data_IF_748974798357
#
_entry.id   IF_748974798357
#
_cell.length_a   1.000
_cell.length_b   1.000
_cell.length_c   1.000
_cell.angle_alpha   90.00
_cell.angle_beta   90.00
_cell.angle_gamma   90.00
#
_symmetry.space_group_name_H-M   'P 1'
#
loop_
_entity.id
_entity.type
_entity.pdbx_description
1 polymer ?
#
# COMPACT_ATOMS: atom_id res chain seq x y z
N UNK A 1 48.72 9.21 -35.98
CA UNK A 1 47.68 7.81 -35.56
C UNK A 1 45.84 8.70 -34.88
N UNK A 2 45.03 8.28 -34.91
CA UNK A 2 43.87 8.94 -34.65
C UNK A 2 43.44 8.34 -33.37
N UNK A 3 42.94 9.22 -32.63
CA UNK A 3 42.54 9.33 -30.81
C UNK A 3 41.51 8.04 -30.99
N UNK A 4 40.75 7.76 -31.70
CA UNK A 4 39.65 6.64 -32.23
C UNK A 4 40.51 5.26 -32.07
N UNK A 5 41.75 5.19 -32.74
CA UNK A 5 42.57 4.13 -32.43
C UNK A 5 43.03 3.47 -31.21
N UNK A 6 43.12 4.81 -30.35
CA UNK A 6 43.83 4.20 -29.09
C UNK A 6 42.85 3.91 -27.98
N UNK A 7 41.69 4.83 -27.93
CA UNK A 7 40.75 3.87 -27.40
C UNK A 7 40.02 2.81 -27.62
N UNK A 8 40.21 2.22 -28.52
CA UNK A 8 39.81 0.80 -28.98
C UNK A 8 41.20 -0.14 -28.65
N UNK A 9 41.67 0.51 -27.81
CA UNK A 9 43.29 -1.04 -27.59
C UNK A 9 43.51 -0.26 -26.07
N UNK A 10 42.31 0.53 -25.16
CA UNK A 10 42.64 0.38 -23.74
C UNK A 10 42.11 -0.40 -22.73
N UNK A 11 42.51 -1.10 -21.95
CA UNK A 11 42.36 -1.98 -21.20
C UNK A 11 42.54 -3.90 -21.70
N UNK A 12 42.75 -3.71 -22.69
CA UNK A 12 43.56 -4.83 -23.86
C UNK A 12 44.61 -5.59 -23.29
N UNK A 13 44.83 -6.68 -22.85
CA UNK A 13 46.29 -7.10 -22.77
C UNK A 13 46.35 -8.49 -22.94
N UNK A 14 47.06 -9.52 -23.51
CA UNK A 14 47.75 -10.89 -23.44
C UNK A 14 47.93 -11.66 -22.49
N UNK A 15 47.63 -12.49 -22.01
CA UNK A 15 48.16 -13.55 -20.92
C UNK A 15 48.06 -15.16 -21.82
N UNK A 16 49.07 -15.84 -21.94
CA UNK A 16 49.64 -16.93 -22.27
C UNK A 16 48.85 -17.32 -23.74
N UNK A 17 49.18 -16.26 -25.20
CA UNK A 17 48.47 -16.66 -25.94
C UNK A 17 47.23 -16.09 -26.00
N UNK A 18 46.64 -15.84 -24.77
CA UNK A 18 45.07 -15.29 -25.00
C UNK A 18 44.98 -14.00 -24.53
N UNK A 19 44.00 -13.31 -25.68
CA UNK A 19 43.89 -11.95 -25.37
C UNK A 19 42.84 -11.79 -24.59
N UNK A 20 42.65 -10.78 -23.47
CA UNK A 20 41.42 -10.24 -22.24
C UNK A 20 41.52 -8.94 -22.38
N UNK A 21 40.66 -8.60 -22.03
CA UNK A 21 40.01 -6.73 -22.01
C UNK A 21 39.28 -6.74 -20.16
N UNK A 22 39.82 -6.24 -19.81
CA UNK A 22 39.18 -5.60 -18.65
C UNK A 22 37.46 -5.24 -18.97
N UNK A 23 36.63 -5.47 -17.89
CA UNK A 23 35.05 -5.36 -17.80
C UNK A 23 34.95 -4.49 -16.43
N UNK A 24 34.24 -3.75 -16.99
CA UNK A 24 33.71 -2.78 -16.50
C UNK A 24 31.99 -3.44 -15.89
N UNK A 25 31.29 -3.75 -15.14
CA UNK A 25 30.45 -4.58 -15.12
C UNK A 25 29.28 -4.06 -14.47
N UNK A 26 28.18 -3.97 -15.24
CA UNK A 26 26.51 -3.93 -15.49
C UNK A 26 26.12 -4.39 -14.77
N UNK A 27 25.82 -6.02 -15.01
CA UNK A 27 24.96 -6.78 -14.63
C UNK A 27 26.06 -8.26 -14.34
N UNK A 28 25.41 -9.57 -13.66
CA UNK A 28 26.12 -10.55 -13.14
C UNK A 28 26.59 -10.94 -13.93
N UNK A 29 26.27 -11.39 -15.24
CA UNK A 29 26.93 -12.27 -16.09
C UNK A 29 28.39 -11.35 -16.44
N UNK A 30 28.87 -10.01 -16.35
CA UNK A 30 29.67 -9.31 -16.62
C UNK A 30 30.55 -8.87 -15.51
N UNK A 31 30.17 -9.16 -14.55
CA UNK A 31 30.29 -9.22 -13.06
C UNK A 31 31.81 -10.68 -13.51
N UNK A 32 30.91 -11.84 -13.41
CA UNK A 32 31.32 -13.00 -13.43
C UNK A 32 32.66 -13.05 -14.67
N UNK A 33 32.20 -12.23 -15.84
CA UNK A 33 33.65 -11.97 -16.53
C UNK A 33 34.85 -11.09 -16.02
N UNK A 34 34.59 -10.24 -15.29
CA UNK A 34 35.36 -9.17 -14.21
C UNK A 34 36.08 -9.93 -13.37
N UNK A 35 35.49 -11.09 -12.59
CA UNK A 35 36.36 -11.85 -12.19
C UNK A 35 37.10 -13.07 -12.68
N UNK A 36 36.78 -13.62 -14.29
CA UNK A 36 37.85 -14.51 -14.64
C UNK A 36 38.71 -13.75 -14.97
N UNK A 37 38.72 -12.29 -15.85
CA UNK A 37 39.74 -11.09 -16.08
C UNK A 37 40.54 -11.14 -14.49
N UNK A 38 40.26 -10.65 -13.83
CA UNK A 38 40.87 -10.69 -11.81
C UNK A 38 41.44 -12.10 -11.95
N UNK A 39 40.80 -13.02 -12.12
CA UNK A 39 42.07 -14.33 -11.70
C UNK A 39 42.86 -13.97 -12.56
N UNK A 40 42.43 -14.67 -14.08
CA UNK A 40 43.90 -14.76 -15.27
C UNK A 40 45.29 -13.99 -14.56
N UNK A 41 44.88 -12.15 -14.08
CA UNK A 41 46.13 -11.51 -13.63
C UNK A 41 46.56 -11.63 -12.64
N UNK A 42 45.91 -12.06 -11.59
CA UNK A 42 46.39 -13.04 -10.77
C UNK A 42 47.11 -14.03 -10.48
N UNK A 43 46.87 -14.79 -11.32
CA UNK A 43 47.60 -15.92 -12.01
C UNK A 43 48.76 -15.89 -12.37
N UNK A 44 48.74 -14.74 -13.03
CA UNK A 44 50.16 -14.46 -14.43
C UNK A 44 51.09 -14.36 -13.10
N UNK A 45 50.78 -12.70 -12.79
CA UNK A 45 51.73 -12.02 -11.71
C UNK A 45 51.82 -12.82 -10.76
N UNK A 46 51.48 -14.22 -10.52
CA UNK A 46 51.91 -14.64 -9.42
C UNK A 46 53.03 -16.08 -10.00
N UNK A 47 52.69 -15.78 -10.82
CA UNK A 47 53.57 -16.98 -12.11
C UNK A 47 54.91 -16.56 -12.61
N UNK A 48 54.82 -15.00 -12.53
CA UNK A 48 56.42 -14.40 -13.15
C UNK A 48 57.71 -14.57 -11.88
N UNK A 49 58.88 -14.70 -12.38
CA UNK A 49 59.92 -14.82 -11.53
C UNK A 49 60.26 -13.32 -10.94
N UNK A 50 60.63 -13.35 -9.94
CA UNK A 50 61.06 -12.06 -9.20
C UNK A 50 62.00 -10.99 -10.13
N UNK A 51 62.54 -11.10 -11.31
CA UNK A 51 63.26 -10.54 -12.03
C UNK A 51 62.23 -9.97 -13.15
N UNK A 52 61.01 -10.57 -13.26
CA UNK A 52 60.30 -9.71 -14.23
C UNK A 52 59.02 -8.55 -14.14
N UNK A 53 58.91 -8.22 -14.67
CA UNK A 53 58.43 -6.74 -14.94
C UNK A 53 56.78 -6.89 -14.31
N UNK A 54 56.23 -6.85 -13.56
CA UNK A 54 54.76 -7.48 -13.01
C UNK A 54 53.90 -5.77 -12.50
N UNK A 55 54.61 -4.48 -13.33
CA UNK A 55 54.02 -3.38 -12.98
C UNK A 55 52.59 -3.06 -13.47
N UNK A 56 53.16 -3.38 -15.02
CA UNK A 56 51.67 -3.13 -15.73
C UNK A 56 50.56 -4.23 -15.62
N UNK A 57 50.92 -5.26 -15.19
CA UNK A 57 49.76 -6.09 -14.98
C UNK A 57 48.95 -5.77 -13.54
N UNK A 58 49.87 -5.81 -12.70
CA UNK A 58 49.45 -5.22 -11.24
C UNK A 58 48.49 -4.22 -11.28
N UNK A 59 48.52 -2.90 -12.46
CA UNK A 59 48.28 -1.66 -12.29
C UNK A 59 46.55 -2.26 -12.73
N UNK A 60 46.50 -3.05 -14.25
CA UNK A 60 45.27 -3.67 -14.51
C UNK A 60 45.07 -4.78 -13.84
N UNK A 61 45.47 -5.33 -12.89
CA UNK A 61 44.39 -6.04 -11.65
C UNK A 61 43.64 -5.16 -10.63
N UNK A 62 44.45 -3.57 -10.16
CA UNK A 62 43.98 -2.67 -9.70
C UNK A 62 42.85 -2.40 -10.13
N UNK A 63 42.82 -1.54 -11.53
CA UNK A 63 41.87 -1.46 -11.92
C UNK A 63 40.52 -1.91 -12.50
N UNK A 64 40.82 -3.38 -11.94
CA UNK A 64 39.66 -4.60 -12.55
C UNK A 64 39.07 -4.46 -11.26
N UNK A 65 39.54 -5.04 -10.02
CA UNK A 65 38.87 -4.80 -8.73
C UNK A 65 38.60 -3.89 -8.86
N UNK A 66 38.97 -2.00 -8.89
CA UNK A 66 38.10 -1.17 -8.64
C UNK A 66 37.04 -1.01 -9.51
N UNK A 67 36.97 -1.56 -11.07
CA UNK A 67 35.78 -1.64 -10.99
C UNK A 67 34.56 -2.62 -10.55
N UNK A 68 35.10 -4.02 -10.13
CA UNK A 68 34.25 -4.65 -9.57
C UNK A 68 33.56 -4.08 -8.03
N UNK A 69 34.24 -3.21 -7.34
CA UNK A 69 33.87 -2.36 -6.09
C UNK A 69 32.85 -1.54 -6.50
N UNK A 70 33.23 -0.73 -7.67
CA UNK A 70 32.35 0.17 -7.67
C UNK A 70 30.74 -0.65 -8.11
N UNK A 71 30.88 -1.59 -9.05
CA UNK A 71 29.44 -2.05 -9.31
C UNK A 71 29.15 -2.60 -8.07
N UNK A 72 29.46 -3.34 -7.02
CA UNK A 72 29.20 -3.66 -5.88
C UNK A 72 28.35 -2.27 -5.31
N UNK A 73 29.11 -1.17 -4.79
CA UNK A 73 28.58 -0.35 -4.05
C UNK A 73 27.75 0.40 -5.21
N UNK A 74 27.24 0.20 -6.05
CA UNK A 74 26.33 0.68 -7.36
C UNK A 74 24.93 -0.15 -6.66
N UNK A 75 24.76 -1.09 -6.60
CA UNK A 75 23.77 -1.78 -6.07
C UNK A 75 22.77 -1.27 -4.95
N UNK A 76 23.24 -0.38 -4.22
CA UNK A 76 22.92 0.35 -3.38
C UNK A 76 22.57 -0.21 -2.20
N UNK A 77 21.72 0.65 -1.01
CA UNK A 77 21.39 0.35 0.29
C UNK A 77 20.04 0.62 0.59
N UNK A 78 19.39 0.53 1.30
CA UNK A 78 18.46 1.16 1.72
C UNK A 78 17.75 2.26 2.60
N UNK A 79 17.30 3.42 1.91
CA UNK A 79 17.18 4.29 3.11
C UNK A 79 16.81 4.06 4.51
N UNK A 80 17.93 4.61 5.06
CA UNK A 80 17.74 3.97 6.74
C UNK A 80 16.54 4.77 7.37
N UNK A 81 16.51 6.56 6.84
CA UNK A 81 15.44 7.08 6.77
C UNK A 81 14.04 6.05 6.46
N UNK A 82 13.91 5.61 6.08
CA UNK A 82 12.83 5.10 5.42
C UNK A 82 12.28 4.21 5.70
N UNK A 83 13.27 2.93 6.12
CA UNK A 83 12.83 2.14 6.88
C UNK A 83 12.29 2.77 8.43
N UNK A 84 12.99 3.92 9.08
CA UNK A 84 12.99 4.43 10.25
C UNK A 84 11.77 5.03 10.53
N UNK A 85 11.18 5.90 9.48
CA UNK A 85 9.86 6.12 9.58
C UNK A 85 8.71 5.34 9.77
N UNK A 86 8.61 4.10 8.50
CA UNK A 86 8.35 2.89 8.43
C UNK A 86 7.82 2.42 10.18
N UNK A 87 8.62 1.86 10.54
CA UNK A 87 8.98 1.36 11.93
C UNK A 87 8.20 2.19 12.68
N UNK A 88 8.14 3.68 12.82
CA UNK A 88 7.31 4.26 13.68
C UNK A 88 6.18 4.34 13.40
N UNK A 89 5.85 4.43 12.01
CA UNK A 89 4.58 4.58 11.23
C UNK A 89 3.66 3.07 12.33
N UNK A 90 3.92 2.03 11.48
CA UNK A 90 3.70 1.06 11.67
C UNK A 90 3.39 0.32 13.28
N UNK A 91 4.28 0.72 14.20
CA UNK A 91 4.44 0.69 15.42
C UNK A 91 3.06 1.72 16.50
N UNK A 92 2.78 2.70 15.76
CA UNK A 92 2.29 3.91 16.06
C UNK A 92 0.44 2.78 15.62
N UNK A 93 0.16 2.47 13.98
CA UNK A 93 -0.41 2.20 13.51
C UNK A 93 -1.33 1.02 14.31
N UNK A 94 -0.33 -0.16 15.28
CA UNK A 94 -0.83 -1.15 16.06
C UNK A 94 -0.81 -0.50 17.51
N UNK A 95 -0.97 0.89 17.42
CA UNK A 95 -0.85 1.18 19.12
C UNK A 95 0.08 0.53 19.98
N UNK A 96 1.37 -0.14 19.72
CA UNK A 96 2.57 -0.29 20.01
C UNK A 96 3.54 0.71 20.66
N UNK A 97 4.35 0.62 21.77
CA UNK A 97 5.31 1.63 21.42
C UNK A 97 7.11 0.66 20.89
N UNK A 98 7.55 1.46 21.08
CA UNK A 98 8.80 1.15 20.34
C UNK A 98 9.35 0.23 21.07
N UNK A 99 9.67 0.27 22.02
CA UNK A 99 10.13 -0.22 23.14
C UNK A 99 9.53 -2.13 23.40
N UNK A 100 8.27 -1.97 23.12
CA UNK A 100 7.70 -3.38 23.40
C UNK A 100 7.58 -3.72 22.01
N UNK A 101 8.18 -3.03 21.00
CA UNK A 101 8.38 -3.67 19.42
C UNK A 101 9.84 -4.48 19.73
N UNK A 102 11.14 -3.74 20.28
CA UNK A 102 11.89 -4.17 20.86
C UNK A 102 12.02 -5.36 21.27
N UNK A 103 11.12 -5.44 22.60
CA UNK A 103 10.90 -6.71 23.22
C UNK A 103 10.07 -8.15 22.67
N UNK A 104 9.52 -7.91 21.61
CA UNK A 104 8.29 -8.49 20.97
C UNK A 104 9.37 -9.22 19.63
N UNK A 105 10.62 -8.32 18.86
CA UNK A 105 11.61 -8.88 18.02
C UNK A 105 12.91 -9.76 18.84
N UNK A 106 13.11 -9.33 20.27
CA UNK A 106 13.86 -10.15 20.80
C UNK A 106 15.13 -9.21 20.99
N UNK A 107 15.43 -7.73 20.81
CA UNK A 107 16.02 -7.11 20.66
C UNK A 107 16.57 -6.20 22.28
N UNK A 108 17.18 -5.88 22.36
CA UNK A 108 18.04 -4.84 23.70
C UNK A 108 16.96 -3.32 23.84
N UNK A 109 16.98 -3.39 24.52
CA UNK A 109 16.07 -1.90 24.88
C UNK A 109 16.84 -0.80 23.92
N UNK A 110 15.93 0.14 23.22
CA UNK A 110 16.91 1.14 22.68
C UNK A 110 17.41 1.09 21.61
N UNK A 111 17.73 -0.83 21.12
CA UNK A 111 18.18 -1.03 19.70
C UNK A 111 17.85 -0.68 18.71
N UNK A 112 16.38 -0.28 18.73
CA UNK A 112 16.01 0.00 17.42
C UNK A 112 16.15 1.55 17.15
N UNK A 113 16.10 2.50 18.35
CA UNK A 113 16.45 3.83 18.69
C UNK A 113 17.87 3.93 18.39
N UNK A 114 18.67 3.21 18.60
CA UNK A 114 20.20 3.81 18.31
C UNK A 114 20.33 3.74 16.80
N UNK A 115 19.78 2.46 15.65
CA UNK A 115 20.08 2.29 14.56
C UNK A 115 19.41 2.71 13.45
N UNK A 116 18.13 3.24 13.95
CA UNK A 116 17.09 4.38 13.20
C UNK A 116 17.68 5.50 13.03
N UNK A 117 18.73 6.19 13.68
CA UNK A 117 18.92 7.93 13.94
C UNK A 117 19.52 7.77 12.52
N UNK A 118 18.57 9.34 12.48
CA UNK A 118 19.53 9.87 10.85
C UNK A 118 21.30 10.06 11.38
N UNK A 119 22.17 9.66 10.26
CA UNK A 119 23.36 9.66 10.58
C UNK A 119 24.05 8.57 11.58
N UNK A 120 22.99 7.42 11.95
CA UNK A 120 23.58 6.71 12.45
C UNK A 120 24.74 5.44 11.64
N UNK A 121 25.64 5.49 11.78
CA UNK A 121 26.91 4.73 11.58
C UNK A 121 26.67 2.90 11.58
N UNK A 122 25.66 2.80 12.80
CA UNK A 122 25.14 0.85 12.90
C UNK A 122 23.98 0.86 11.94
N UNK A 123 23.82 -0.25 10.87
CA UNK A 123 22.66 -0.01 10.04
C UNK A 123 22.32 -1.58 11.13
N UNK A 124 20.78 -1.39 10.68
CA UNK A 124 19.89 -2.57 11.11
C UNK A 124 20.44 -4.18 10.52
N UNK A 125 20.74 -5.07 11.29
CA UNK A 125 20.90 -6.14 10.26
C UNK A 125 19.62 -6.76 9.49
N UNK A 126 19.61 -7.05 8.53
CA UNK A 126 18.87 -7.55 7.69
C UNK A 126 17.52 -8.82 8.65
N UNK A 127 18.06 -9.35 9.25
CA UNK A 127 17.07 -10.29 10.11
C UNK A 127 16.29 -9.88 11.05
N UNK A 128 16.83 -8.23 11.54
CA UNK A 128 15.94 -7.52 12.41
C UNK A 128 14.81 -7.26 11.37
N UNK A 129 15.27 -6.27 10.26
CA UNK A 129 14.24 -6.01 9.21
C UNK A 129 13.20 -6.74 8.75
N UNK A 130 13.52 -8.25 8.63
CA UNK A 130 13.03 -9.45 7.99
C UNK A 130 11.55 -9.57 9.13
N UNK A 131 12.27 -9.69 10.72
CA UNK A 131 11.19 -9.99 11.93
C UNK A 131 10.25 -8.85 11.58
N UNK A 132 10.56 -7.69 11.51
CA UNK A 132 9.70 -6.62 11.55
C UNK A 132 8.56 -6.87 10.66
N UNK A 133 9.45 -6.99 9.03
CA UNK A 133 8.25 -7.29 7.90
C UNK A 133 7.52 -8.23 8.29
N UNK A 134 7.74 -9.33 8.47
CA UNK A 134 6.67 -10.42 8.87
C UNK A 134 5.88 -10.23 10.37
N UNK A 135 6.54 -9.59 11.05
CA UNK A 135 5.60 -9.06 12.05
C UNK A 135 4.61 -8.18 12.20
N UNK A 136 5.03 -7.30 11.00
CA UNK A 136 3.83 -6.31 10.45
C UNK A 136 3.07 -6.67 9.31
N UNK A 137 3.48 -8.38 8.37
CA UNK A 137 2.69 -8.56 7.74
C UNK A 137 2.85 -7.61 6.23
N UNK A 138 4.17 -7.44 6.00
CA UNK A 138 4.74 -6.60 4.73
C UNK A 138 6.32 -7.34 3.98
N UNK A 139 6.45 -6.50 3.20
CA UNK A 139 7.73 -7.46 2.69
C UNK A 139 9.13 -6.09 2.67
N UNK A 140 9.83 -7.19 3.08
CA UNK A 140 11.45 -5.76 3.01
C UNK A 140 11.19 -4.42 1.84
N UNK A 141 11.16 -5.14 1.03
CA UNK A 141 11.45 -3.77 0.21
C UNK A 141 9.82 -2.92 -0.13
N UNK A 142 8.75 -3.13 0.84
CA UNK A 142 7.70 -1.93 0.91
C UNK A 142 7.98 -1.54 2.65
N UNK A 143 8.82 -2.00 3.27
CA UNK A 143 9.30 -1.49 4.35
C UNK A 143 10.92 -0.79 4.21
N UNK A 144 11.56 -0.97 3.09
CA UNK A 144 12.73 -0.15 2.88
C UNK A 144 12.52 1.16 1.87
N UNK A 145 11.71 0.45 1.22
CA UNK A 145 11.57 1.91 -0.06
C UNK A 145 10.43 2.28 -0.24
N UNK A 146 9.17 2.37 0.36
CA UNK A 146 8.23 2.74 0.26
C UNK A 146 7.82 3.88 1.24
N UNK A 147 7.41 4.84 1.55
CA UNK A 147 7.00 5.81 2.11
C UNK A 147 5.63 5.62 2.92
N UNK A 148 5.53 4.56 3.70
CA UNK A 148 4.45 4.08 4.34
C UNK A 148 3.71 4.92 5.71
N UNK A 149 4.99 6.17 5.76
CA UNK A 149 4.04 7.36 7.01
C UNK A 149 3.37 8.47 6.09
N UNK A 150 3.96 8.51 4.49
CA UNK A 150 3.41 9.34 4.13
C UNK A 150 1.91 9.46 3.70
N UNK A 151 1.03 9.51 4.60
CA UNK A 151 -0.42 9.31 4.25
C UNK A 151 -0.82 9.54 3.14
N UNK A 152 -1.51 9.20 1.94
CA UNK A 152 -1.84 9.95 0.81
C UNK A 152 -3.20 10.56 1.45
N UNK A 153 -3.23 12.04 1.32
CA UNK A 153 -4.02 13.18 1.89
C UNK A 153 -5.47 12.69 2.16
N UNK A 154 -5.72 12.09 0.68
CA UNK A 154 -7.20 11.42 0.78
C UNK A 154 -8.02 10.43 1.43
N UNK A 155 -6.94 9.31 2.24
CA UNK A 155 -7.58 8.26 2.58
C UNK A 155 -7.66 8.85 4.12
N UNK A 156 -6.70 9.49 4.86
CA UNK A 156 -6.95 10.52 5.98
C UNK A 156 -8.10 11.12 5.76
N UNK A 157 -7.97 11.77 4.96
CA UNK A 157 -9.74 12.78 4.44
C UNK A 157 -10.86 12.10 4.92
N UNK A 158 -10.64 11.06 4.04
CA UNK A 158 -11.85 9.74 3.58
C UNK A 158 -12.06 9.29 5.12
N UNK A 159 -11.39 8.63 5.81
CA UNK A 159 -11.12 8.11 7.24
C UNK A 159 -12.12 9.35 8.30
N UNK A 160 -11.50 10.83 8.24
CA UNK A 160 -12.27 11.67 8.91
C UNK A 160 -13.52 11.97 8.43
N UNK A 161 -13.89 11.58 7.09
CA UNK A 161 -15.22 12.09 6.30
C UNK A 161 -16.65 10.75 7.09
N UNK A 162 -15.70 9.32 6.75
CA UNK A 162 -16.26 8.32 7.42
C UNK A 162 -16.49 8.61 9.07
N UNK A 163 -15.50 8.94 9.94
CA UNK A 163 -15.80 9.24 11.16
C UNK A 163 -17.00 9.96 11.27
N UNK A 164 -17.19 11.27 10.58
CA UNK A 164 -17.91 12.33 10.88
C UNK A 164 -19.31 11.49 10.07
N UNK A 165 -19.67 10.97 9.56
CA UNK A 165 -20.97 10.61 8.62
C UNK A 165 -21.41 9.42 9.82
N UNK A 166 -20.80 8.99 10.13
CA UNK A 166 -20.77 7.93 11.38
C UNK A 166 -21.86 8.65 12.26
N UNK A 167 -20.71 9.48 12.89
CA UNK A 167 -21.66 10.54 14.60
C UNK A 167 -22.42 11.17 13.72
N UNK A 168 -22.43 11.75 13.33
CA UNK A 168 -23.97 12.07 12.48
C UNK A 168 -25.41 11.31 12.63
N UNK A 169 -25.03 10.05 11.57
CA UNK A 169 -25.96 8.79 11.41
C UNK A 169 -26.10 8.22 13.19
N UNK A 170 -25.69 8.48 13.79
CA UNK A 170 -25.76 7.78 15.25
C UNK A 170 -26.65 8.90 16.03
N UNK A 171 -26.33 10.19 15.67
CA UNK A 171 -27.10 11.10 16.69
C UNK A 171 -28.35 11.09 15.56
N UNK A 172 -28.89 10.79 14.89
CA UNK A 172 -30.00 11.13 14.12
C UNK A 172 -30.32 12.32 13.20
N UNK A 173 -28.63 12.63 12.92
CA UNK A 173 -28.92 14.27 12.22
C UNK A 173 -29.27 13.50 10.86
N UNK A 174 -28.72 12.45 10.39
CA UNK A 174 -29.18 11.71 8.89
C UNK A 174 -30.31 10.91 9.30
N UNK A 175 -31.01 10.75 8.16
CA UNK A 175 -31.93 9.67 8.06
C UNK A 175 -31.84 8.84 6.45
N UNK A 176 -31.35 7.41 6.52
CA UNK A 176 -30.83 6.93 5.68
C UNK A 176 -32.24 5.94 5.03
N UNK A 177 -32.25 5.86 3.84
CA UNK A 177 -33.36 5.17 2.74
C UNK A 177 -33.11 4.01 2.38
N UNK A 178 -33.90 3.32 2.48
CA UNK A 178 -32.98 1.71 1.87
C UNK A 178 -33.75 1.67 0.27
N UNK A 179 -32.64 1.39 -0.96
CA UNK A 179 -33.49 0.70 -2.37
C UNK A 179 -33.20 -0.22 -2.83
N UNK A 180 -33.09 -1.79 -2.06
CA UNK A 180 -32.57 -2.99 -1.67
C UNK A 180 -31.90 -3.70 -2.34
N UNK A 181 -32.27 -4.96 -2.35
CA UNK A 181 -31.22 -5.56 -3.41
C UNK A 181 -31.11 -6.85 -2.61
N UNK A 182 -31.37 -7.16 -1.34
CA UNK A 182 -30.81 -8.32 -0.56
C UNK A 182 -32.32 -9.34 0.25
N UNK A 183 -32.72 -8.06 0.82
CA UNK A 183 -34.02 -8.06 1.84
C UNK A 183 -34.90 -7.21 1.25
N UNK A 184 -34.83 -5.90 0.94
CA UNK A 184 -35.90 -5.32 0.12
C UNK A 184 -35.94 -5.56 -1.55
N UNK A 185 -36.65 -4.78 -1.59
CA UNK A 185 -37.08 -5.05 -3.72
C UNK A 185 -35.60 -4.01 -3.78
N UNK A 186 -35.10 -4.54 -5.20
CA UNK A 186 -33.86 -3.78 -5.71
C UNK A 186 -34.71 -2.47 -6.60
N UNK A 187 -34.34 -1.37 -6.41
CA UNK A 187 -34.56 0.29 -6.87
C UNK A 187 -34.12 -0.24 -8.17
N UNK A 188 -34.97 0.11 -9.38
CA UNK A 188 -34.30 -0.18 -10.89
C UNK A 188 -33.92 0.76 -11.05
N UNK A 189 -33.56 1.93 -10.74
CA UNK A 189 -32.05 3.07 -10.80
C UNK A 189 -30.88 2.36 -11.08
N UNK A 190 -30.44 1.21 -10.52
CA UNK A 190 -29.37 0.58 -10.27
C UNK A 190 -29.05 -0.43 -11.83
N UNK A 191 -30.07 -0.99 -12.05
CA UNK A 191 -30.27 -1.42 -13.55
C UNK A 191 -30.17 -0.71 -14.42
N UNK A 192 -31.17 0.43 -14.68
CA UNK A 192 -30.72 1.60 -15.62
C UNK A 192 -29.73 2.51 -16.07
N UNK A 193 -29.01 2.12 -14.64
CA UNK A 193 -27.57 2.85 -14.65
C UNK A 193 -26.53 1.50 -15.09
N UNK A 194 -27.12 0.29 -15.27
CA UNK A 194 -26.40 -0.97 -16.14
C UNK A 194 -25.10 -1.12 -14.64
N UNK A 195 -25.25 -0.35 -13.18
CA UNK A 195 -24.48 -0.54 -12.65
C UNK A 195 -25.05 -2.32 -11.43
N UNK A 196 -26.32 -2.95 -11.64
CA UNK A 196 -26.67 -4.03 -11.51
C UNK A 196 -27.43 -5.05 -12.50
N UNK A 197 -27.52 -6.07 -12.44
CA UNK A 197 -28.22 -6.62 -13.39
C UNK A 197 -28.22 -8.08 -11.93
N UNK A 198 -30.00 -8.82 -12.17
CA UNK A 198 -30.35 -9.75 -11.65
C UNK A 198 -31.01 -10.91 -12.36
N UNK A 199 -30.51 -12.31 -11.55
CA UNK A 199 -30.57 -13.12 -12.42
C UNK A 199 -31.56 -14.00 -11.92
N UNK A 200 -31.94 -15.41 -12.74
CA UNK A 200 -33.22 -16.13 -12.39
C UNK A 200 -33.31 -16.12 -11.70
N UNK A 201 -32.42 -16.61 -10.17
CA UNK A 201 -32.82 -17.03 -8.91
C UNK A 201 -32.24 -15.41 -8.20
N UNK A 202 -32.96 -14.42 -8.71
CA UNK A 202 -32.92 -12.74 -8.20
C UNK A 202 -31.77 -12.54 -7.35
N UNK A 203 -30.59 -12.94 -7.70
CA UNK A 203 -29.29 -12.89 -7.28
C UNK A 203 -28.86 -11.61 -8.14
N UNK A 204 -28.85 -10.22 -7.61
CA UNK A 204 -28.27 -9.14 -7.55
C UNK A 204 -26.66 -8.86 -7.34
N UNK A 205 -26.65 -9.64 -9.11
CA UNK A 205 -25.03 -9.20 -9.34
C UNK A 205 -24.66 -8.15 -9.81
N UNK A 206 -23.38 -7.30 -8.96
CA UNK A 206 -23.28 -5.97 -9.25
C UNK A 206 -22.00 -5.98 -9.95
N UNK A 207 -21.87 -4.83 -11.24
CA UNK A 207 -20.89 -4.46 -11.87
C UNK A 207 -19.75 -3.06 -11.82
N UNK A 208 -19.13 -3.06 -11.03
CA UNK A 208 -18.37 -2.41 -10.28
C UNK A 208 -17.16 -2.26 -11.53
N UNK A 209 -16.58 -1.33 -12.54
CA UNK A 209 -15.62 -1.05 -13.20
C UNK A 209 -14.20 -0.81 -12.48
N UNK A 210 -14.09 -0.94 -11.35
CA UNK A 210 -12.87 -1.14 -10.02
C UNK A 210 -12.09 -2.60 -9.72
N UNK A 211 -13.52 -3.45 -9.66
CA UNK A 211 -13.08 -4.79 -9.13
C UNK A 211 -12.34 -5.40 -10.31
N UNK A 212 -11.95 -7.18 -9.70
CA UNK A 212 -11.57 -7.74 -11.17
C UNK A 212 -12.67 -8.64 -11.20
N UNK A 213 -12.68 -8.02 -12.86
CA UNK A 213 -13.97 -8.65 -13.94
C UNK A 213 -13.83 -10.29 -14.18
N UNK A 214 -12.85 -10.95 -13.33
CA UNK A 214 -12.91 -12.52 -13.70
C UNK A 214 -13.57 -13.15 -12.79
N UNK A 215 -14.21 -12.47 -11.42
CA UNK A 215 -14.69 -12.72 -10.31
C UNK A 215 -16.00 -12.05 -10.59
N UNK A 216 -17.07 -13.05 -9.96
CA UNK A 216 -18.26 -12.58 -9.60
C UNK A 216 -18.81 -11.80 -8.67
N UNK A 217 -19.14 -10.91 -8.77
CA UNK A 217 -19.63 -9.75 -7.10
C UNK A 217 -21.22 -9.76 -7.17
N UNK A 218 -21.98 -10.15 -5.83
CA UNK A 218 -22.85 -9.74 -5.61
C UNK A 218 -23.29 -8.69 -4.52
N UNK A 219 -24.33 -8.56 -4.68
CA UNK A 219 -24.94 -7.29 -3.22
C UNK A 219 -24.73 -8.25 -1.67
N UNK A 220 -23.83 -7.92 -0.90
CA UNK A 220 -23.57 -8.29 0.28
C UNK A 220 -24.65 -7.87 1.71
N UNK A 221 -24.89 -7.17 0.80
CA UNK A 221 -26.79 -6.13 1.84
C UNK A 221 -27.59 -5.69 1.04
N UNK A 222 -28.67 -4.67 1.51
CA UNK A 222 -29.48 -3.74 0.54
C UNK A 222 -28.47 -2.50 0.28
N UNK A 223 -28.67 -2.05 -0.61
CA UNK A 223 -28.30 -0.79 -1.13
C UNK A 223 -29.03 0.52 -0.15
N UNK A 224 -28.25 1.17 0.37
CA UNK A 224 -29.11 2.18 1.36
C UNK A 224 -28.09 3.92 0.71
N UNK A 225 -29.04 5.14 1.29
CA UNK A 225 -28.86 6.26 0.41
C UNK A 225 -29.52 7.28 1.35
N UNK A 226 -28.81 8.23 1.37
CA UNK A 226 -28.93 10.03 2.05
C UNK A 226 -29.47 10.66 0.64
N UNK A 227 -30.68 10.98 0.90
CA UNK A 227 -31.67 11.82 -0.15
C UNK A 227 -30.82 13.49 -0.26
N UNK A 228 -30.39 14.12 -1.28
CA UNK A 228 -30.02 15.26 -1.86
C UNK A 228 -28.74 15.49 -0.82
N UNK A 229 -27.53 14.74 -0.51
CA UNK A 229 -26.16 14.95 0.59
C UNK A 229 -25.49 15.93 -0.44
N UNK A 230 -25.31 15.92 -1.47
CA UNK A 230 -24.91 17.16 -2.70
C UNK A 230 -25.82 18.02 -3.26
N UNK A 231 -25.69 19.10 -2.98
CA UNK A 231 -27.00 19.64 -4.09
C UNK A 231 -28.75 18.75 -4.39
N UNK A 232 -28.35 17.79 -5.72
CA UNK A 232 -29.58 17.36 -6.06
C UNK A 232 -29.27 16.08 -6.15
N UNK A 233 -27.55 15.20 -5.26
CA UNK A 233 -27.08 14.07 -5.39
C UNK A 233 -27.70 13.27 -4.17
N UNK A 234 -27.72 12.13 -4.31
CA UNK A 234 -27.70 11.11 -3.27
C UNK A 234 -26.61 10.89 -3.04
N UNK A 235 -26.01 10.53 -1.88
CA UNK A 235 -25.21 9.37 -1.10
C UNK A 235 -25.66 8.10 -0.83
N UNK A 236 -24.50 7.25 -1.48
CA UNK A 236 -25.28 5.85 -2.11
C UNK A 236 -24.33 4.95 -1.63
N UNK A 237 -24.62 4.28 -0.22
CA UNK A 237 -23.51 2.61 -0.13
C UNK A 237 -24.00 1.96 -0.97
N UNK A 238 -23.13 0.72 -1.66
CA UNK A 238 -23.47 -0.23 -2.24
C UNK A 238 -22.48 -1.40 -1.04
N UNK A 239 -23.02 -2.05 -0.64
CA UNK A 239 -22.07 -3.28 0.28
C UNK A 239 -22.10 -4.73 -1.21
N UNK A 240 -21.25 -4.94 -0.93
CA UNK A 240 -20.53 -6.06 -1.95
C UNK A 240 -19.70 -7.21 -1.12
N UNK A 241 -19.77 -8.30 -1.93
CA UNK A 241 -18.68 -9.32 -1.95
C UNK A 241 -18.45 -10.49 -3.02
N UNK A 242 -17.24 -11.14 -3.22
CA UNK A 242 -17.32 -12.24 -4.57
C UNK A 242 -18.40 -13.47 -3.91
N UNK A 243 -17.99 -14.06 -5.03
CA UNK A 243 -19.25 -15.42 -5.01
C UNK A 243 -18.07 -16.25 -4.51
N UNK A 244 -17.22 -16.44 -5.20
CA UNK A 244 -15.82 -17.09 -5.08
C UNK A 244 -15.02 -17.33 -3.88
N UNK A 245 -14.64 -15.64 -3.35
CA UNK A 245 -13.58 -15.78 -2.39
C UNK A 245 -14.23 -14.99 -1.38
N UNK A 246 -15.18 -15.29 -0.43
CA UNK A 246 -15.99 -14.98 0.74
C UNK A 246 -14.96 -14.13 1.91
N UNK A 247 -13.83 -14.23 1.75
CA UNK A 247 -12.91 -12.79 2.62
C UNK A 247 -12.83 -11.40 1.60
N UNK A 248 -13.08 -11.29 0.35
CA UNK A 248 -13.87 -10.26 0.00
C UNK A 248 -14.63 -9.82 -0.37
N UNK A 249 -15.18 -8.90 0.41
CA UNK A 249 -15.99 -7.87 0.39
C UNK A 249 -15.91 -6.78 0.20
N UNK A 250 -16.83 -5.35 0.37
CA UNK A 250 -16.40 -3.94 0.78
C UNK A 250 -17.81 -3.42 0.50
N UNK A 251 -17.38 -1.74 0.46
CA UNK A 251 -18.34 -0.83 0.40
C UNK A 251 -17.95 0.25 -1.04
N UNK A 252 -18.82 0.36 -1.54
CA UNK A 252 -19.03 1.41 -2.89
C UNK A 252 -19.37 2.58 -2.71
N UNK A 253 -19.51 4.08 -2.31
CA UNK A 253 -19.65 5.23 -2.14
C UNK A 253 -19.84 6.04 -3.35
N UNK A 254 -21.36 6.19 -3.77
CA UNK A 254 -21.21 7.09 -5.46
C UNK A 254 -22.52 8.18 -5.24
N UNK A 255 -22.47 8.87 -5.90
CA UNK A 255 -23.33 9.67 -5.44
C UNK A 255 -24.28 9.31 -7.05
N UNK A 256 -25.64 9.20 -6.77
CA UNK A 256 -26.77 9.32 -7.95
C UNK A 256 -27.43 10.70 -7.94
N UNK A 257 -27.89 10.38 -9.56
CA UNK A 257 -28.95 11.90 -9.68
C UNK A 257 -29.66 11.39 -10.50
N UNK A 258 -30.80 11.78 -10.91
CA UNK A 258 -31.59 12.81 -12.05
C UNK A 258 -31.07 14.06 -12.95
N UNK A 259 -30.96 13.57 -14.23
CA UNK A 259 -30.76 14.59 -14.73
C UNK A 259 -31.65 14.58 -16.43
N UNK A 260 -32.47 15.53 -16.70
CA UNK A 260 -33.39 15.26 -18.02
C UNK A 260 -33.59 13.96 -18.32
N UNK A 261 -34.30 12.97 -17.18
CA UNK A 261 -35.31 11.97 -16.66
C UNK A 261 -33.92 10.69 -17.35
N UNK A 262 -32.68 10.75 -16.67
CA UNK A 262 -31.77 10.08 -16.74
C UNK A 262 -30.93 9.66 -15.54
N UNK A 263 -31.10 8.49 -15.19
CA UNK A 263 -29.98 8.37 -13.73
C UNK A 263 -28.68 8.56 -14.41
N UNK A 264 -27.94 9.34 -13.61
CA UNK A 264 -26.20 9.85 -13.62
C UNK A 264 -26.16 9.06 -12.69
N UNK A 265 -24.84 8.91 -12.51
CA UNK A 265 -23.81 8.38 -11.22
C UNK A 265 -22.25 9.01 -11.26
N UNK A 266 -21.78 9.25 -10.23
CA UNK A 266 -20.45 9.70 -9.75
C UNK A 266 -19.56 8.15 -8.86
N UNK A 267 -18.83 7.98 -9.11
CA UNK A 267 -17.69 7.45 -7.92
C UNK A 267 -17.63 8.46 -7.38
N UNK A 268 -17.50 8.44 -5.87
CA UNK A 268 -16.38 9.13 -4.80
C UNK A 268 -15.30 8.46 -4.46
N UNK A 269 -15.41 7.19 -3.50
CA UNK A 269 -14.53 6.38 -3.16
C UNK A 269 -14.90 4.62 -2.82
N UNK A 270 -14.28 3.96 -3.01
CA UNK A 270 -14.52 2.36 -2.81
C UNK A 270 -13.69 1.92 -1.34
N UNK A 271 -13.63 0.76 -0.74
CA UNK A 271 -13.09 0.46 0.20
C UNK A 271 -12.12 -0.95 -0.05
N UNK A 272 -12.16 -1.48 -1.01
CA UNK A 272 -11.52 -2.43 -1.34
C UNK A 272 -9.54 -2.16 -1.43
N UNK A 273 -9.56 -1.66 -2.02
CA UNK A 273 -8.09 -1.38 -2.38
C UNK A 273 -7.09 -0.85 -1.31
N UNK A 274 -7.31 -0.25 -0.62
CA UNK A 274 -6.37 0.16 0.66
C UNK A 274 -5.77 -1.22 1.16
N UNK A 275 -4.22 -0.44 1.36
CA UNK A 275 -3.07 -1.89 1.74
C UNK A 275 -3.79 -1.92 2.99
N UNK A 276 -4.60 -1.39 4.22
CA UNK A 276 -5.26 -1.08 5.44
C UNK A 276 -6.61 -1.02 5.34
N UNK A 277 -6.67 -1.89 5.31
CA UNK A 277 -8.77 -2.16 5.71
C UNK A 277 -9.33 -0.75 6.94
N UNK A 278 -8.22 0.06 7.09
CA UNK A 278 -9.13 0.96 8.33
C UNK A 278 -10.23 1.94 7.23
N UNK A 279 -10.16 1.87 6.20
CA UNK A 279 -11.75 2.45 5.58
C UNK A 279 -13.03 1.45 5.36
N UNK A 280 -12.40 -0.13 5.15
CA UNK A 280 -13.45 -1.04 4.78
C UNK A 280 -14.04 -1.03 6.41
N UNK A 281 -13.06 -1.12 7.58
CA UNK A 281 -13.84 -1.20 9.01
C UNK A 281 -14.74 -0.04 9.32
N UNK A 282 -14.15 1.21 8.81
CA UNK A 282 -15.40 2.48 9.13
C UNK A 282 -16.47 2.57 8.28
N UNK A 283 -16.37 2.09 7.25
CA UNK A 283 -17.45 2.10 6.20
C UNK A 283 -18.59 0.91 6.88
N UNK A 284 -17.71 -0.62 7.29
CA UNK A 284 -18.59 -1.90 7.96
C UNK A 284 -19.47 -0.76 9.22
N UNK A 285 -18.25 -0.02 9.97
CA UNK A 285 -19.37 0.08 11.54
C UNK A 285 -20.73 1.39 10.71
N UNK A 286 -19.86 2.19 10.19
CA UNK A 286 -21.05 2.88 9.65
C UNK A 286 -22.51 2.27 8.88
N UNK A 287 -22.68 1.10 8.00
CA UNK A 287 -23.55 0.48 7.54
C UNK A 287 -23.88 -0.15 8.53
N UNK A 288 -23.44 -1.00 9.57
CA UNK A 288 -24.13 -1.73 10.45
C UNK A 288 -25.00 -0.89 11.72
N UNK A 289 -24.62 0.42 11.88
CA UNK A 289 -25.24 1.14 11.96
C UNK A 289 -26.18 1.91 11.73
N UNK A 290 -26.32 1.99 10.14
CA UNK A 290 -27.63 2.25 9.09
C UNK A 290 -28.34 1.06 9.38
N UNK A 291 -28.13 0.01 9.39
CA UNK A 291 -29.04 -1.46 9.80
C UNK A 291 -29.60 -1.23 11.18
N UNK A 292 -28.81 -1.16 11.94
CA UNK A 292 -29.66 -0.83 13.38
C UNK A 292 -30.67 -0.09 13.34
N UNK A 293 -30.49 1.11 12.88
CA UNK A 293 -31.25 2.56 13.18
C UNK A 293 -32.68 2.11 12.52
N UNK A 294 -32.62 1.15 11.33
CA UNK A 294 -33.91 0.50 10.52
C UNK A 294 -35.43 0.22 12.04
N UNK A 295 -34.23 -0.78 12.94
CA UNK A 295 -35.08 -0.91 13.87
C UNK A 295 -35.52 -0.37 14.82
N UNK A 296 -34.66 0.77 15.04
CA UNK A 296 -35.04 1.86 15.94
C UNK A 296 -36.53 2.99 15.36
N UNK A 297 -36.87 3.37 16.65
CA UNK A 297 -38.27 4.46 16.72
C UNK A 297 -37.18 6.09 16.07
N UNK A 298 -37.94 6.05 14.21
CA UNK A 298 -37.78 7.00 14.00
C UNK A 298 -38.05 8.35 14.26
N UNK A 299 -37.29 9.59 15.03
CA UNK A 299 -37.73 10.63 15.45
C UNK A 299 -36.68 11.58 14.69
N UNK A 300 -37.72 12.81 14.11
CA UNK A 300 -37.21 13.82 13.57
C UNK A 300 -35.62 14.12 14.43
N UNK A 301 -35.11 15.12 13.90
CA UNK A 301 -33.47 15.58 14.54
C UNK A 301 -34.42 16.91 16.00
N UNK A 302 -35.05 17.54 15.09
CA UNK A 302 -35.67 18.41 16.14
C UNK A 302 -36.26 17.64 17.27
N UNK A 303 -37.27 16.71 17.33
CA UNK A 303 -38.01 15.88 17.89
C UNK A 303 -37.35 15.27 19.03
N UNK A 304 -35.89 14.81 18.50
CA UNK A 304 -34.72 13.86 19.35
C UNK A 304 -33.76 14.86 20.14
N UNK A 305 -34.05 16.09 19.63
CA UNK A 305 -33.38 17.04 20.25
C UNK A 305 -34.04 17.75 21.58
N UNK A 306 -35.28 18.15 21.27
CA UNK A 306 -36.03 18.41 22.32
C UNK A 306 -36.55 17.18 23.34
N UNK A 307 -36.92 16.03 22.87
CA UNK A 307 -37.05 14.99 24.04
C UNK A 307 -35.67 14.78 24.88
N UNK A 308 -34.15 15.17 24.22
CA UNK A 308 -33.13 14.57 24.87
C UNK A 308 -33.26 15.84 25.63
N UNK A 309 -33.66 17.38 25.64
CA UNK A 309 -33.14 18.03 26.53
C UNK A 309 -34.62 18.38 27.47
N UNK A 310 -35.45 17.51 27.62
CA UNK A 310 -36.51 17.00 27.96
C UNK A 310 -36.19 15.84 29.40
N UNK A 311 -35.79 15.39 28.60
CA UNK A 311 -34.64 13.71 29.69
C UNK A 311 -34.16 14.52 30.80
N UNK A 312 -32.75 15.28 30.24
CA UNK A 312 -32.09 16.15 30.79
C UNK A 312 -32.10 17.48 32.21
N UNK A 313 -33.45 17.49 31.72
CA UNK A 313 -33.90 19.26 32.35
C UNK A 313 -34.44 19.14 33.71
N UNK A 314 -34.59 17.87 34.30
CA UNK A 314 -35.21 17.32 35.28
C UNK A 314 -36.89 17.89 35.41
N UNK A 315 -37.32 17.46 36.74
CA UNK A 315 -38.29 17.35 37.27
C UNK A 315 -38.00 18.92 37.84
N UNK A 316 -39.09 20.02 37.34
CA UNK A 316 -39.24 20.62 38.97
C UNK A 316 -39.56 20.93 40.08
N UNK A 317 -38.80 21.04 41.02
CA UNK A 317 -39.38 21.10 42.32
C UNK A 317 -40.62 21.42 43.12
#
# INVERSE_FOLDING_TARGET
MSRKFDEYMEGRFELYGTEYKLVEPENIDELMQAFDVKYALETHISGLMHDEDSSGYESLLQKQIDYIHEYVESLGEFESSTLANNIVYLSKKHGMRVGELEDTIGVSAGYLSRTIKENSKKKMSIDIVWKIAQLFGTDIKTLTESEMWVAHTNTDLLERFLDRLYEDTRDNFFTWELDGGVMAMLSDRYKVMGLITEEEDETAVYHANHLNPDLKWVLAADIVFLERFEEKKDLVIIPYKSVEKNRLFGYDFIFVWEDDRRWCWEKIFYTSDTPFGSLQERAKKLYDEIEWLEFDAKLSPKVHQMISNYVKGGRPE
#
